data_IF_043786359644
#
_entry.id   IF_043786359644
#
_cell.length_a   1.000
_cell.length_b   1.000
_cell.length_c   1.000
_cell.angle_alpha   90.00
_cell.angle_beta   90.00
_cell.angle_gamma   90.00
#
_symmetry.space_group_name_H-M   'P 1'
#
loop_
_entity.id
_entity.type
_entity.pdbx_description
1 polymer ?
#
# COMPACT_ATOMS: atom_id res chain seq x y z
N UNK A 1 0.81 -24.10 -3.64
CA UNK A 1 0.49 -22.87 -3.00
C UNK A 1 -0.15 -21.38 -3.35
N UNK A 2 -1.17 -21.60 -3.24
CA UNK A 2 -1.72 -19.88 -4.53
C UNK A 2 -1.25 -18.69 -3.54
N UNK A 3 -0.61 -18.35 -4.14
CA UNK A 3 -0.92 -16.80 -3.58
C UNK A 3 -1.76 -15.84 -3.25
N UNK A 4 -1.69 -15.19 -1.93
CA UNK A 4 -3.02 -14.80 -1.68
C UNK A 4 -3.00 -13.17 -2.16
N UNK A 5 -3.89 -12.92 -2.89
CA UNK A 5 -4.03 -11.33 -3.17
C UNK A 5 -5.12 -10.78 -2.74
N UNK A 6 -5.02 -9.45 -2.43
CA UNK A 6 -6.22 -8.44 -1.21
C UNK A 6 -6.91 -8.55 -2.93
N UNK A 7 -8.52 -7.80 -2.39
CA UNK A 7 -9.72 -8.39 -2.45
C UNK A 7 -9.69 -7.05 -4.54
N UNK A 8 -9.91 -7.80 -5.60
CA UNK A 8 -9.63 -6.90 -6.61
C UNK A 8 -10.77 -5.44 -6.19
N UNK A 9 -9.58 -4.72 -6.79
CA UNK A 9 -10.52 -2.97 -6.98
C UNK A 9 -11.30 -3.14 -8.08
N UNK A 10 -11.67 -1.58 -8.21
CA UNK A 10 -12.17 -0.44 -7.36
C UNK A 10 -12.69 -1.14 -6.48
N UNK A 11 -12.46 -0.14 -5.19
CA UNK A 11 -13.04 -0.23 -3.94
C UNK A 11 -13.91 1.42 -3.87
N UNK A 12 -14.92 1.03 -2.93
CA UNK A 12 -15.32 2.25 -2.58
C UNK A 12 -16.13 2.44 -1.01
N UNK A 13 -16.55 3.64 -0.68
CA UNK A 13 -16.84 3.99 0.74
C UNK A 13 -18.09 3.81 0.85
N UNK A 14 -18.84 3.11 1.76
CA UNK A 14 -19.73 3.33 2.59
C UNK A 14 -19.87 3.59 3.96
N UNK A 15 -19.93 5.02 4.53
CA UNK A 15 -20.18 5.14 5.86
C UNK A 15 -19.40 4.42 6.66
N UNK A 16 -17.70 4.46 6.57
CA UNK A 16 -16.97 4.27 7.12
C UNK A 16 -16.17 3.11 6.81
N UNK A 17 -16.87 2.37 6.05
CA UNK A 17 -16.83 0.70 5.31
C UNK A 17 -16.04 0.82 4.15
N UNK A 18 -15.10 -0.45 3.80
CA UNK A 18 -14.78 -0.29 2.03
C UNK A 18 -15.24 -1.21 1.80
N UNK A 19 -16.17 -1.17 0.29
CA UNK A 19 -16.48 -2.73 -0.23
C UNK A 19 -15.67 -2.35 -1.26
N UNK A 20 -15.68 -3.44 -2.28
CA UNK A 20 -15.80 -3.64 -3.87
C UNK A 20 -16.72 -3.03 -4.64
N UNK A 21 -16.49 -2.04 -5.68
CA UNK A 21 -17.42 -0.84 -6.15
C UNK A 21 -18.85 -1.72 -7.28
N UNK A 22 -18.06 -2.53 -7.04
CA UNK A 22 -19.19 -4.16 -7.92
C UNK A 22 -19.92 -4.85 -7.20
N UNK A 23 -19.66 -4.46 -6.38
CA UNK A 23 -21.01 -5.63 -4.96
C UNK A 23 -20.66 -6.52 -4.56
N UNK A 24 -19.48 -7.13 -5.26
CA UNK A 24 -19.14 -8.46 -5.21
C UNK A 24 -18.61 -8.48 -3.72
N UNK A 25 -18.21 -7.57 -2.65
CA UNK A 25 -17.49 -8.40 -1.84
C UNK A 25 -18.33 -7.34 -0.85
N UNK A 26 -18.38 -7.46 -0.02
CA UNK A 26 -18.45 -6.45 1.46
C UNK A 26 -17.52 -6.14 2.29
N UNK A 27 -16.96 -5.34 3.49
CA UNK A 27 -16.55 -4.70 4.13
C UNK A 27 -14.83 -5.31 3.76
N UNK A 28 -14.44 -5.45 2.96
CA UNK A 28 -12.94 -5.36 3.20
C UNK A 28 -12.10 -4.57 4.10
N UNK A 29 -12.83 -3.23 4.65
CA UNK A 29 -12.36 -2.50 5.75
C UNK A 29 -13.29 -1.67 6.47
N UNK A 30 -13.20 -1.89 7.38
CA UNK A 30 -14.26 -1.15 8.18
C UNK A 30 -13.27 -0.10 9.56
N UNK A 31 -13.37 0.82 9.35
CA UNK A 31 -12.97 1.46 10.02
C UNK A 31 -13.56 2.52 10.94
N UNK A 32 -12.88 2.06 12.51
CA UNK A 32 -13.99 2.86 13.67
C UNK A 32 -13.34 4.63 13.32
N UNK A 33 -13.98 5.12 14.64
CA UNK A 33 -13.70 6.36 14.85
C UNK A 33 -12.36 6.90 15.31
N UNK A 34 -11.04 6.92 15.41
CA UNK A 34 -10.06 6.91 16.25
C UNK A 34 -10.21 7.25 17.65
N UNK A 35 -9.86 7.40 18.67
CA UNK A 35 -9.54 7.48 20.29
C UNK A 35 -7.99 8.16 20.06
N UNK A 36 -8.71 9.39 20.57
CA UNK A 36 -7.33 10.21 20.44
C UNK A 36 -6.37 10.29 21.84
N UNK A 37 -5.19 9.98 21.36
CA UNK A 37 -4.17 9.51 22.71
C UNK A 37 -3.46 10.74 23.77
N UNK A 38 -2.82 10.59 24.63
CA UNK A 38 -2.79 12.06 25.43
C UNK A 38 -1.49 12.65 24.97
N UNK A 39 -1.18 12.69 23.84
CA UNK A 39 0.07 13.22 23.05
C UNK A 39 -0.83 14.23 21.83
N UNK A 40 -2.33 13.91 21.79
CA UNK A 40 -2.83 14.69 21.02
C UNK A 40 -3.06 16.30 20.78
N UNK A 41 -2.44 16.82 20.04
CA UNK A 41 -2.34 18.49 20.10
C UNK A 41 -3.75 19.52 19.93
N UNK A 42 -4.89 18.37 19.40
CA UNK A 42 -5.94 19.06 19.06
C UNK A 42 -6.76 19.68 17.90
N UNK A 43 -7.20 19.32 17.39
CA UNK A 43 -7.60 20.21 16.34
C UNK A 43 -9.32 20.28 16.15
N UNK A 44 -10.02 20.89 15.26
CA UNK A 44 -11.43 20.76 15.19
C UNK A 44 -12.13 19.37 14.51
N UNK A 45 -11.12 18.95 14.49
CA UNK A 45 -12.05 17.32 13.61
C UNK A 45 -12.29 16.40 14.59
N UNK A 46 -13.88 15.77 14.22
CA UNK A 46 -14.05 14.72 15.26
C UNK A 46 -13.38 13.33 14.59
N UNK A 47 -13.82 12.38 15.87
CA UNK A 47 -13.46 10.78 15.16
C UNK A 47 -14.12 10.74 14.10
N UNK A 48 -15.39 10.83 13.88
CA UNK A 48 -16.10 10.21 12.85
C UNK A 48 -15.28 11.26 11.59
N UNK A 49 -14.95 12.47 11.37
CA UNK A 49 -14.12 12.95 10.26
C UNK A 49 -13.12 12.04 10.12
N UNK A 50 -12.10 11.61 11.08
CA UNK A 50 -10.67 10.73 10.91
C UNK A 50 -11.05 9.41 10.39
N UNK A 51 -12.40 8.60 10.78
CA UNK A 51 -13.51 7.28 9.82
C UNK A 51 -13.25 7.31 8.69
N UNK A 52 -14.14 8.49 8.22
CA UNK A 52 -14.10 8.96 7.05
C UNK A 52 -12.94 9.15 5.63
N UNK A 53 -11.83 10.31 6.45
CA UNK A 53 -10.57 10.21 5.84
C UNK A 53 -9.97 8.83 5.53
N UNK A 54 -10.03 8.45 6.76
CA UNK A 54 -9.16 6.77 6.56
C UNK A 54 -10.34 5.96 5.94
N UNK A 55 -11.04 5.86 5.86
CA UNK A 55 -11.70 4.59 4.61
C UNK A 55 -11.39 5.50 2.58
N UNK A 56 -11.68 6.58 3.27
CA UNK A 56 -11.46 7.03 1.87
C UNK A 56 -10.33 6.87 1.54
N UNK A 57 -9.10 6.75 1.63
CA UNK A 57 -7.70 6.59 1.64
C UNK A 57 -7.83 5.32 1.59
N UNK A 58 -8.40 4.11 2.38
CA UNK A 58 -8.20 2.92 1.94
C UNK A 58 -8.70 2.37 0.85
N UNK A 59 -10.04 3.39 0.50
CA UNK A 59 -10.59 2.95 -0.56
C UNK A 59 -9.79 3.08 -1.76
N UNK A 60 -8.75 4.07 -1.94
CA UNK A 60 -7.96 4.40 -3.11
C UNK A 60 -6.75 3.88 -3.06
N UNK A 61 -6.59 2.93 -2.16
CA UNK A 61 -5.51 1.95 -2.76
C UNK A 61 -4.95 1.51 -3.42
N UNK A 62 -5.84 0.15 -3.73
CA UNK A 62 -6.09 0.08 -5.36
C UNK A 62 -5.10 0.64 -6.24
N UNK A 63 -6.40 1.71 -6.57
CA UNK A 63 -5.91 2.38 -7.21
C UNK A 63 -4.15 3.26 -7.38
N UNK A 64 -3.98 3.47 -6.06
CA UNK A 64 -2.62 4.24 -5.77
C UNK A 64 -1.79 2.89 -6.62
N UNK A 65 -1.09 2.25 -5.86
CA UNK A 65 -0.58 1.26 -6.15
C UNK A 65 -0.88 0.88 -7.33
N UNK A 66 -1.81 0.54 -8.39
CA UNK A 66 -1.70 0.50 -9.71
C UNK A 66 -1.04 1.39 -10.57
N UNK A 67 -1.10 2.71 -9.98
CA UNK A 67 0.02 3.96 -10.64
C UNK A 67 1.20 4.23 -10.07
N UNK A 68 1.61 3.49 -9.22
CA UNK A 68 2.62 3.30 -8.96
C UNK A 68 3.49 2.14 -9.51
N UNK A 69 2.64 1.24 -9.77
CA UNK A 69 3.37 -0.32 -10.66
C UNK A 69 3.38 0.40 -12.24
N UNK A 70 2.64 1.50 -12.99
CA UNK A 70 2.45 1.96 -14.14
C UNK A 70 3.78 2.71 -14.26
N UNK A 71 3.98 3.47 -13.23
CA UNK A 71 5.46 4.18 -13.17
C UNK A 71 6.41 3.57 -12.77
N UNK A 72 6.72 2.26 -12.39
CA UNK A 72 7.72 1.82 -12.43
C UNK A 72 8.12 0.98 -13.97
N UNK A 73 7.12 0.15 -13.95
CA UNK A 73 6.98 -0.12 -15.47
C UNK A 73 7.81 0.62 -16.42
N UNK A 74 6.89 1.69 -16.97
CA UNK A 74 7.48 2.98 -17.80
C UNK A 74 8.72 3.51 -17.55
N UNK A 75 9.22 3.18 -16.14
CA UNK A 75 10.70 3.77 -15.86
C UNK A 75 11.53 2.77 -16.27
N UNK A 76 11.14 1.19 -16.39
CA UNK A 76 11.84 0.00 -16.31
C UNK A 76 11.94 -0.03 -18.32
N UNK A 77 11.20 -0.06 -19.13
CA UNK A 77 10.96 0.57 -20.40
C UNK A 77 11.85 1.93 -21.16
N UNK A 78 12.51 2.79 -19.79
CA UNK A 78 13.13 3.87 -20.44
C UNK A 78 12.35 5.06 -20.73
N UNK A 79 10.95 5.01 -20.94
CA UNK A 79 9.91 6.50 -21.15
C UNK A 79 9.88 7.27 -20.26
N UNK A 80 9.82 6.89 -18.56
CA UNK A 80 10.05 7.52 -17.57
C UNK A 80 11.29 8.16 -17.29
N UNK A 81 11.82 8.90 -16.91
CA UNK A 81 13.35 9.55 -15.98
C UNK A 81 13.11 9.43 -14.65
N UNK A 82 13.01 8.38 -13.42
CA UNK A 82 12.76 8.48 -12.14
C UNK A 82 14.19 8.06 -11.63
N UNK A 83 14.52 9.13 -10.46
CA UNK A 83 15.70 9.61 -10.23
C UNK A 83 15.46 8.14 -8.96
N UNK A 84 17.05 7.48 -8.54
CA UNK A 84 16.90 6.37 -7.98
C UNK A 84 16.51 6.42 -6.80
N UNK A 85 16.45 7.48 -5.70
CA UNK A 85 16.15 7.37 -4.63
C UNK A 85 14.54 7.51 -4.84
N UNK A 86 14.23 7.57 -5.48
CA UNK A 86 12.41 7.98 -5.37
C UNK A 86 11.94 6.69 -6.15
N UNK A 87 12.99 5.61 -6.64
CA UNK A 87 12.83 4.43 -7.46
C UNK A 87 12.56 3.68 -6.33
N UNK A 88 13.54 3.88 -5.53
CA UNK A 88 13.49 2.66 -4.49
C UNK A 88 12.08 3.13 -3.81
N UNK A 89 11.91 4.38 -3.16
CA UNK A 89 10.90 4.57 -2.36
C UNK A 89 9.29 3.73 -3.08
N UNK A 90 9.32 3.96 -4.49
CA UNK A 90 8.23 3.41 -5.04
C UNK A 90 8.24 1.97 -4.90
N UNK A 91 9.71 1.46 -5.01
CA UNK A 91 9.18 -0.08 -4.85
C UNK A 91 8.89 -0.66 -3.73
N UNK A 92 9.58 0.05 -2.56
CA UNK A 92 9.28 0.24 -0.93
C UNK A 92 7.88 -0.05 -0.85
N UNK A 93 6.69 1.02 -1.28
CA UNK A 93 5.77 0.99 -1.26
C UNK A 93 5.51 -0.07 -1.74
N UNK A 94 5.24 -0.07 -2.89
CA UNK A 94 4.82 -2.03 -3.66
C UNK A 94 5.27 -2.49 -2.84
N UNK A 95 5.69 -3.13 -2.47
CA UNK A 95 6.54 -3.96 -0.86
C UNK A 95 5.38 -3.95 -0.36
N UNK A 96 5.57 -2.97 0.19
CA UNK A 96 4.37 -3.17 1.74
C UNK A 96 3.11 -3.19 1.48
N UNK A 97 2.66 -3.07 -0.04
CA UNK A 97 1.41 -2.76 -0.17
C UNK A 97 0.86 -4.32 -0.76
N UNK A 98 2.21 -5.41 -0.47
CA UNK A 98 2.05 -6.60 -1.24
C UNK A 98 2.13 -7.07 -2.82
N UNK A 99 2.07 -5.83 -3.61
CA UNK A 99 2.09 -5.81 -5.18
C UNK A 99 2.93 -5.61 -5.52
N UNK A 100 4.61 -6.08 -4.98
CA UNK A 100 5.97 -6.56 -5.50
C UNK A 100 6.40 -7.20 -4.29
N UNK A 101 7.42 -8.61 -4.48
CA UNK A 101 7.97 -9.37 -3.14
C UNK A 101 9.03 -8.63 -3.18
N UNK A 102 9.04 -8.60 -1.52
CA UNK A 102 10.50 -8.52 -0.97
C UNK A 102 11.61 -9.07 -1.82
N UNK A 103 13.05 -8.39 -1.77
CA UNK A 103 13.97 -8.97 -2.02
C UNK A 103 14.45 -10.08 -1.60
N UNK A 104 14.99 -11.53 -1.66
CA UNK A 104 15.07 -12.24 -0.91
C UNK A 104 16.72 -11.99 0.10
N UNK A 105 16.85 -12.40 0.99
CA UNK A 105 18.58 -11.70 1.11
C UNK A 105 19.39 -12.40 0.70
N UNK A 106 19.96 -12.02 0.46
CA UNK A 106 21.09 -12.86 -0.31
C UNK A 106 22.09 -13.03 0.82
N UNK A 107 21.72 -14.33 0.77
CA UNK A 107 23.00 -15.52 1.55
C UNK A 107 24.25 -14.98 1.02
N UNK A 108 24.76 -14.22 1.98
CA UNK A 108 26.57 -14.88 1.87
C UNK A 108 27.05 -15.80 2.34
N UNK A 109 27.41 -16.58 0.97
CA UNK A 109 28.32 -18.00 1.51
C UNK A 109 29.17 -17.18 1.90
N UNK A 110 29.85 -16.98 3.04
CA UNK A 110 31.36 -16.81 3.02
C UNK A 110 31.98 -18.17 2.70
N UNK A 111 32.56 -18.01 1.98
CA UNK A 111 33.01 -19.11 1.50
C UNK A 111 34.53 -18.93 2.42
N UNK A 112 34.59 -20.02 3.44
CA UNK A 112 35.95 -19.86 4.18
C UNK A 112 37.33 -20.46 3.36
N UNK A 113 38.21 -19.67 3.92
CA UNK A 113 39.20 -19.44 2.84
C UNK A 113 38.88 -19.13 1.40
N UNK A 114 37.76 -18.84 1.32
CA UNK A 114 37.67 -18.69 0.78
C UNK A 114 37.55 -18.39 -0.03
N UNK A 115 37.88 -19.08 0.01
CA UNK A 115 37.77 -18.70 -0.51
C UNK A 115 37.98 -18.36 -0.82
N UNK A 116 38.46 -18.49 -1.01
CA UNK A 116 38.11 -18.44 -0.95
C UNK A 116 38.58 -18.64 -1.30
#
# INVERSE_FOLDING_TARGET
MKEIKHTPGPWEVMNGTVNAEDGSVFCIADCYAPSVGPNWSGTDYTGRDYQIANATLIAAAPDMATVLELLAAEADTGKVMIPSALRLTIDAALIKAGRKAAPQPVRHVTIAGGAL
#
